data_IF_867160037841
#
_entry.id   IF_867160037841
#
_cell.length_a   1.000
_cell.length_b   1.000
_cell.length_c   1.000
_cell.angle_alpha   90.00
_cell.angle_beta   90.00
_cell.angle_gamma   90.00
#
_symmetry.space_group_name_H-M   'P 1'
#
loop_
_entity.id
_entity.type
_entity.pdbx_description
1 polymer ?
#
# COMPACT_ATOMS: atom_id res chain seq x y z
N UNK A 1 23.70 -2.50 6.07
CA UNK A 1 24.37 -1.84 5.17
C UNK A 1 23.40 -0.46 5.16
N UNK A 2 22.32 -0.61 4.75
CA UNK A 2 21.56 0.79 4.57
C UNK A 2 21.30 1.82 6.15
N UNK A 3 20.39 1.00 7.40
CA UNK A 3 20.15 1.05 8.24
C UNK A 3 21.54 1.34 9.32
N UNK A 4 22.77 0.98 8.95
CA UNK A 4 23.96 1.27 9.77
C UNK A 4 24.34 2.46 9.12
N UNK A 5 24.56 3.11 8.31
CA UNK A 5 24.51 4.07 7.65
C UNK A 5 26.37 3.97 6.25
N UNK A 6 26.02 2.67 5.70
CA UNK A 6 27.32 2.18 4.88
C UNK A 6 27.00 3.07 3.66
N UNK A 7 25.63 2.91 3.53
CA UNK A 7 25.10 3.97 1.88
C UNK A 7 25.64 4.96 2.01
N UNK A 8 26.40 5.85 1.09
CA UNK A 8 26.03 6.92 0.74
C UNK A 8 25.68 7.29 -0.32
N UNK A 9 24.15 8.33 0.09
CA UNK A 9 23.31 9.21 -0.31
C UNK A 9 23.46 9.49 -1.79
N UNK A 10 23.01 9.41 -2.77
CA UNK A 10 23.37 9.65 -4.25
C UNK A 10 23.62 11.68 -4.16
N UNK A 11 24.30 12.63 -4.17
CA UNK A 11 24.42 14.04 -4.20
C UNK A 11 23.52 14.17 -5.58
N UNK A 12 23.42 13.62 -6.24
CA UNK A 12 22.65 14.26 -7.88
C UNK A 12 22.12 13.21 -8.70
N UNK A 13 22.06 12.98 -9.64
CA UNK A 13 21.06 12.23 -10.53
C UNK A 13 21.24 10.46 -10.19
N UNK A 14 20.17 9.56 -10.57
CA UNK A 14 20.37 8.31 -10.03
C UNK A 14 21.70 7.50 -11.01
N UNK A 15 22.36 6.85 -9.86
CA UNK A 15 23.70 6.47 -10.84
C UNK A 15 23.47 4.88 -10.88
N UNK A 16 24.03 3.85 -11.50
CA UNK A 16 24.13 2.51 -11.64
C UNK A 16 24.57 1.59 -10.52
N UNK A 17 25.99 2.80 -9.40
CA UNK A 17 26.40 2.04 -8.75
C UNK A 17 25.90 2.94 -7.30
N UNK A 18 26.14 2.49 -6.40
CA UNK A 18 25.80 2.91 -4.87
C UNK A 18 27.21 2.78 -3.99
N UNK A 19 27.86 4.11 -3.57
CA UNK A 19 28.90 4.07 -2.96
C UNK A 19 29.12 3.69 -1.47
N UNK A 20 29.93 3.14 -1.24
CA UNK A 20 30.05 2.80 0.24
C UNK A 20 31.44 3.40 1.44
N UNK A 21 30.49 3.58 2.42
CA UNK A 21 31.84 4.23 2.94
C UNK A 21 31.35 3.50 4.84
N UNK A 22 32.18 3.28 5.42
CA UNK A 22 32.38 3.00 6.76
C UNK A 22 31.57 4.10 7.80
N UNK A 23 30.60 3.81 8.06
CA UNK A 23 30.04 4.91 9.21
C UNK A 23 30.83 4.89 10.17
N UNK A 24 31.58 4.02 10.78
CA UNK A 24 32.35 4.02 12.36
C UNK A 24 33.76 5.22 11.92
N UNK A 25 33.95 5.62 10.72
CA UNK A 25 35.24 6.20 10.34
C UNK A 25 34.62 6.81 9.33
N UNK A 26 33.77 7.72 8.56
CA UNK A 26 33.76 8.59 7.91
C UNK A 26 34.95 9.64 6.69
N UNK A 27 36.29 9.38 7.61
CA UNK A 27 36.63 10.29 6.90
C UNK A 27 37.66 9.24 5.80
N UNK A 28 37.91 7.80 6.47
CA UNK A 28 38.71 6.80 5.97
C UNK A 28 38.21 6.82 4.19
N UNK A 29 39.70 6.85 3.93
CA UNK A 29 39.25 6.57 2.26
C UNK A 29 39.37 5.10 1.67
N UNK A 30 39.74 4.69 2.46
CA UNK A 30 39.68 2.78 2.26
C UNK A 30 38.72 2.10 1.37
N UNK A 31 38.91 1.81 0.54
CA UNK A 31 37.79 0.73 -0.10
C UNK A 31 36.81 -0.39 1.33
N UNK A 32 36.04 -0.37 0.96
CA UNK A 32 34.86 -0.88 2.00
C UNK A 32 34.81 -2.48 1.20
N UNK A 33 34.77 -3.60 2.30
CA UNK A 33 35.31 -4.96 1.73
C UNK A 33 33.54 -5.42 1.46
N UNK A 34 33.09 -5.61 0.64
CA UNK A 34 32.15 -6.60 -0.55
C UNK A 34 32.04 -7.69 -1.10
N UNK A 35 31.65 -9.07 -1.09
CA UNK A 35 32.20 -10.36 -1.21
C UNK A 35 33.76 -10.67 -1.09
N UNK A 36 34.18 -9.82 -0.07
CA UNK A 36 35.36 -10.68 0.38
C UNK A 36 36.89 -9.82 -0.64
N UNK A 37 36.15 -8.57 -1.24
CA UNK A 37 37.20 -7.49 -2.10
C UNK A 37 36.92 -6.27 -1.46
N UNK A 38 37.72 -5.40 -1.35
CA UNK A 38 38.23 -4.03 -1.54
C UNK A 38 37.22 -3.46 -3.04
N UNK A 39 36.10 -2.71 -2.33
CA UNK A 39 35.49 -1.62 -3.07
C UNK A 39 34.60 -0.95 -2.72
N UNK A 40 35.02 0.45 -3.13
CA UNK A 40 34.70 1.80 -2.96
C UNK A 40 33.21 1.93 -3.43
N UNK A 41 32.67 1.28 -4.32
CA UNK A 41 31.19 1.06 -5.87
C UNK A 41 30.76 -0.34 -5.73
N UNK A 42 29.65 -0.36 -5.45
CA UNK A 42 28.71 -1.41 -5.82
C UNK A 42 27.57 -1.44 -6.40
N UNK A 43 27.95 -1.55 -8.00
CA UNK A 43 26.68 -2.32 -9.24
C UNK A 43 25.14 -2.23 -8.07
N UNK A 44 24.48 -1.31 -8.00
CA UNK A 44 22.94 -1.46 -7.95
C UNK A 44 22.08 -3.06 -7.83
N UNK A 45 22.45 -3.64 -8.85
CA UNK A 45 21.70 -4.90 -9.52
C UNK A 45 22.57 -5.96 -8.23
N UNK A 46 23.90 -5.81 -7.63
CA UNK A 46 23.83 -6.67 -6.67
C UNK A 46 22.73 -6.49 -5.33
N UNK A 47 21.67 -5.57 -5.11
CA UNK A 47 21.41 -5.53 -4.26
C UNK A 47 19.96 -5.99 -4.58
N UNK A 48 19.26 -6.01 -6.27
CA UNK A 48 18.28 -5.78 -6.64
C UNK A 48 18.01 -7.29 -6.70
N UNK A 49 17.02 -7.92 -6.62
CA UNK A 49 15.95 -9.28 -7.10
C UNK A 49 15.06 -9.11 -7.98
N UNK A 50 15.54 -9.47 -8.92
CA UNK A 50 14.02 -9.90 -10.21
C UNK A 50 12.98 -10.51 -10.20
N UNK A 51 11.84 -9.88 -9.86
CA UNK A 51 10.56 -10.25 -9.71
C UNK A 51 9.81 -10.15 -10.90
N UNK A 52 9.28 -11.61 -11.30
CA UNK A 52 8.14 -11.41 -12.71
C UNK A 52 7.03 -10.69 -12.70
N UNK A 53 6.63 -10.53 -13.72
CA UNK A 53 5.08 -9.49 -13.96
C UNK A 53 4.54 -10.69 -14.13
N UNK A 54 3.56 -11.11 -13.32
CA UNK A 54 2.84 -11.95 -13.85
C UNK A 54 1.37 -11.13 -13.38
N UNK A 55 0.09 -11.15 -14.31
CA UNK A 55 -0.79 -11.02 -14.19
C UNK A 55 -2.15 -11.64 -13.84
N UNK A 56 -1.85 -11.22 -12.03
CA UNK A 56 -2.54 -12.16 -11.06
C UNK A 56 -3.56 -11.06 -10.62
N UNK A 57 -5.25 -11.91 -10.99
CA UNK A 57 -6.16 -11.10 -10.38
C UNK A 57 -6.61 -11.39 -9.27
N UNK A 58 -5.91 -10.09 -8.27
CA UNK A 58 -6.58 -10.05 -6.83
C UNK A 58 -7.84 -10.41 -6.26
N UNK A 59 -8.33 -10.66 -5.08
CA UNK A 59 -9.86 -10.67 -4.85
C UNK A 59 -10.36 -9.60 -4.69
N UNK A 60 -9.47 -8.08 -4.07
CA UNK A 60 -10.08 -7.25 -4.43
C UNK A 60 -9.87 -5.94 -5.17
N UNK A 61 -10.90 -5.39 -5.70
CA UNK A 61 -11.12 -4.74 -6.48
C UNK A 61 -9.83 -2.77 -6.14
N UNK A 62 -9.76 -2.32 -6.88
CA UNK A 62 -9.31 -0.64 -6.74
C UNK A 62 -9.62 0.35 -7.54
N UNK A 63 -11.11 0.17 -7.64
CA UNK A 63 -11.94 1.03 -8.00
C UNK A 63 -12.45 2.19 -7.67
N UNK A 64 -12.49 2.15 -6.26
CA UNK A 64 -12.98 3.37 -5.26
C UNK A 64 -11.89 4.28 -5.38
N UNK A 65 -11.70 5.86 -5.49
CA UNK A 65 -10.55 6.99 -5.66
C UNK A 65 -9.34 6.24 -4.09
N UNK A 66 -8.19 6.48 -4.60
CA UNK A 66 -6.95 6.05 -3.94
C UNK A 66 -6.54 6.98 -3.29
N UNK A 67 -6.00 6.86 -2.05
CA UNK A 67 -5.84 7.94 -0.89
C UNK A 67 -4.23 8.91 -1.83
N UNK A 68 -4.70 9.66 -0.93
CA UNK A 68 -3.21 10.70 -1.70
C UNK A 68 -2.96 10.75 -3.00
N UNK A 69 -4.28 11.16 -3.58
CA UNK A 69 -4.28 11.36 -4.90
C UNK A 69 -5.08 13.10 -5.63
N UNK A 70 -4.91 13.47 -6.69
CA UNK A 70 -5.85 14.23 -6.89
C UNK A 70 -7.71 14.41 -7.01
N UNK A 71 -7.86 13.11 -6.77
CA UNK A 71 -8.98 12.69 -6.80
C UNK A 71 -9.55 12.97 -5.33
N UNK A 72 -10.95 13.48 -4.90
CA UNK A 72 -11.03 13.00 -3.58
C UNK A 72 -11.78 11.60 -3.26
N UNK A 73 -11.26 11.59 -1.48
CA UNK A 73 -12.35 10.68 -1.14
C UNK A 73 -13.21 10.89 0.06
N UNK A 74 -15.13 11.09 -0.50
CA UNK A 74 -15.36 11.75 0.28
C UNK A 74 -17.07 10.41 0.21
N UNK A 75 -18.60 11.03 0.70
CA UNK A 75 -19.48 10.31 0.97
C UNK A 75 -20.24 10.44 -0.54
N UNK A 76 -19.52 11.81 -1.31
CA UNK A 76 -20.25 11.70 -2.87
C UNK A 76 -19.86 10.33 -3.69
N UNK A 77 -18.26 10.22 -3.41
CA UNK A 77 -17.51 9.23 -4.12
C UNK A 77 -18.23 7.90 -3.81
N UNK A 78 -18.15 7.75 -2.18
CA UNK A 78 -19.01 6.47 -1.74
C UNK A 78 -20.32 5.71 -2.39
N UNK A 79 -21.13 7.24 -2.42
CA UNK A 79 -22.66 7.40 -3.00
C UNK A 79 -22.36 6.83 -4.96
N UNK A 80 -21.58 7.10 -5.41
CA UNK A 80 -21.16 6.80 -6.93
C UNK A 80 -20.63 5.24 -7.29
N UNK A 81 -19.84 4.86 -5.99
CA UNK A 81 -19.16 3.76 -5.88
C UNK A 81 -19.91 2.43 -5.36
N UNK A 82 -21.01 2.91 -4.92
CA UNK A 82 -21.91 1.79 -4.76
C UNK A 82 -23.22 1.62 -5.76
N UNK A 83 -23.61 2.91 -6.17
CA UNK A 83 -24.62 2.86 -7.41
C UNK A 83 -23.82 2.07 -8.29
N UNK A 84 -22.69 2.52 -9.12
CA UNK A 84 -22.03 1.59 -9.66
C UNK A 84 -21.83 0.05 -9.79
N UNK A 85 -21.75 -0.63 -8.35
CA UNK A 85 -21.82 -1.96 -7.99
C UNK A 85 -23.14 -2.28 -8.14
N UNK A 86 -24.23 -1.45 -8.01
CA UNK A 86 -25.44 -1.70 -8.63
C UNK A 86 -26.07 -2.56 -7.66
N UNK A 87 -26.37 -3.76 -8.84
CA UNK A 87 -27.12 -5.15 -8.27
C UNK A 87 -26.33 -6.39 -7.56
N UNK A 88 -24.90 -6.22 -7.82
CA UNK A 88 -23.96 -6.72 -6.86
C UNK A 88 -24.61 -7.33 -5.64
N UNK A 89 -24.18 -8.08 -4.68
CA UNK A 89 -24.23 -8.57 -3.47
C UNK A 89 -23.58 -7.45 -2.51
N UNK A 90 -23.79 -7.04 -1.52
CA UNK A 90 -23.03 -6.12 -0.55
C UNK A 90 -21.77 -6.36 -0.22
N UNK A 91 -21.37 -7.07 0.01
CA UNK A 91 -20.10 -7.75 -0.34
C UNK A 91 -18.97 -7.56 -1.63
N UNK A 92 -19.66 -7.80 -2.41
CA UNK A 92 -18.42 -7.18 -3.55
C UNK A 92 -18.76 -5.91 -3.73
N UNK A 93 -19.52 -5.55 -3.50
CA UNK A 93 -19.35 -3.76 -3.54
C UNK A 93 -18.72 -3.28 -2.24
N UNK A 94 -18.24 -3.98 -0.98
CA UNK A 94 -17.39 -3.77 0.00
C UNK A 94 -16.04 -3.95 -0.61
N UNK A 95 -15.48 -5.04 -1.68
CA UNK A 95 -14.67 -5.90 -1.97
C UNK A 95 -13.71 -4.81 -2.50
N UNK A 96 -13.59 -3.96 -2.11
CA UNK A 96 -12.31 -2.98 -2.65
C UNK A 96 -11.53 -2.12 -1.57
N UNK A 97 -10.10 -2.52 -1.95
CA UNK A 97 -9.24 -1.88 -0.94
C UNK A 97 -8.96 -0.68 -0.25
N UNK A 98 -9.23 0.09 -1.33
CA UNK A 98 -9.30 1.87 -1.16
C UNK A 98 -10.35 2.15 -0.18
N UNK A 99 -11.59 1.30 -0.48
CA UNK A 99 -12.76 2.01 0.27
C UNK A 99 -12.86 1.16 1.39
N UNK A 100 -12.34 -0.06 1.74
CA UNK A 100 -12.13 -0.48 3.17
C UNK A 100 -11.42 0.38 4.34
N UNK A 101 -9.93 0.45 3.90
CA UNK A 101 -9.22 1.96 4.53
C UNK A 101 -9.99 3.28 4.34
N UNK A 102 -10.95 3.36 3.79
CA UNK A 102 -11.55 4.67 3.89
C UNK A 102 -12.39 4.21 4.47
N UNK A 103 -13.66 3.03 4.95
CA UNK A 103 -14.48 3.06 5.94
C UNK A 103 -13.93 2.94 7.48
N UNK A 104 -12.76 3.12 7.64
CA UNK A 104 -11.67 2.60 8.90
C UNK A 104 -12.03 3.94 9.62
N UNK A 105 -11.56 5.56 8.86
CA UNK A 105 -11.81 6.91 8.76
C UNK A 105 -13.10 6.90 9.03
N UNK A 106 -14.41 6.24 9.27
CA UNK A 106 -15.46 7.34 9.59
C UNK A 106 -15.99 6.77 10.90
N UNK A 107 -16.71 7.96 11.09
CA UNK A 107 -16.94 8.42 12.94
C UNK A 107 -18.04 6.78 13.33
N UNK A 108 -18.80 6.74 12.33
CA UNK A 108 -19.98 5.50 12.73
C UNK A 108 -19.39 3.96 12.62
N UNK A 109 -18.20 3.69 12.08
CA UNK A 109 -17.63 2.55 12.30
C UNK A 109 -16.48 2.05 13.51
N UNK A 110 -16.55 1.47 14.51
CA UNK A 110 -15.24 1.10 15.04
C UNK A 110 -14.14 0.18 14.68
N UNK A 111 -13.31 -0.26 15.20
CA UNK A 111 -12.60 -1.18 15.45
C UNK A 111 -13.15 -2.48 15.09
N UNK A 112 -14.26 -2.94 15.68
CA UNK A 112 -15.01 -3.81 16.25
C UNK A 112 -15.14 -4.10 14.64
N UNK A 113 -16.50 -3.34 14.56
CA UNK A 113 -17.03 -2.85 12.86
C UNK A 113 -16.57 -3.74 11.95
N UNK A 114 -15.38 -2.76 11.73
CA UNK A 114 -14.49 -2.73 10.66
C UNK A 114 -13.72 -4.38 10.72
N UNK A 115 -13.80 -5.00 11.77
CA UNK A 115 -13.13 -6.14 11.93
C UNK A 115 -14.23 -7.23 11.14
N UNK A 116 -15.87 -7.32 11.67
CA UNK A 116 -16.58 -7.95 11.32
C UNK A 116 -16.77 -7.80 9.85
N UNK A 117 -16.29 -6.31 9.60
CA UNK A 117 -16.68 -6.15 7.80
C UNK A 117 -15.33 -6.74 7.10
N UNK A 118 -14.44 -6.58 7.44
CA UNK A 118 -12.93 -7.60 7.06
C UNK A 118 -13.13 -9.03 7.12
N UNK A 119 -13.95 -9.59 7.84
CA UNK A 119 -14.26 -11.38 8.02
C UNK A 119 -15.02 -11.27 6.86
N UNK A 120 -16.09 -10.56 6.72
CA UNK A 120 -17.13 -10.86 5.57
C UNK A 120 -16.74 -10.83 4.22
N UNK A 121 -15.72 -9.42 3.87
CA UNK A 121 -15.38 -9.34 2.93
C UNK A 121 -14.27 -10.72 2.44
N UNK A 122 -13.01 -11.24 3.40
CA UNK A 122 -12.53 -12.00 3.32
C UNK A 122 -13.19 -13.62 2.89
N UNK A 123 -14.03 -13.46 3.60
CA UNK A 123 -14.88 -14.97 3.59
C UNK A 123 -15.37 -15.11 2.43
N UNK A 124 -16.09 -13.60 1.79
CA UNK A 124 -17.30 -13.67 0.78
C UNK A 124 -18.46 -13.97 1.56
N UNK A 125 -18.46 -13.43 3.11
CA UNK A 125 -19.67 -13.86 3.34
C UNK A 125 -20.73 -12.40 3.20
N UNK A 126 -22.18 -12.61 3.37
CA UNK A 126 -23.23 -12.14 3.60
C UNK A 126 -22.56 -10.65 4.90
N UNK A 127 -23.29 -9.45 4.22
CA UNK A 127 -22.45 -8.28 5.49
C UNK A 127 -23.68 -8.33 6.52
N UNK A 128 -23.35 -7.83 7.19
CA UNK A 128 -24.74 -8.01 8.33
C UNK A 128 -26.01 -6.54 7.65
N UNK A 129 -26.91 -6.66 8.04
CA UNK A 129 -28.09 -5.34 7.66
C UNK A 129 -27.38 -4.66 8.32
N UNK A 130 -27.51 -3.90 9.69
CA UNK A 130 -27.02 -3.08 10.62
C UNK A 130 -25.57 -1.96 9.58
N UNK A 131 -24.70 -2.87 9.30
CA UNK A 131 -23.61 -2.03 8.43
C UNK A 131 -23.73 -1.89 6.99
N UNK A 132 -25.21 -2.54 6.81
CA UNK A 132 -25.42 -1.91 5.19
C UNK A 132 -26.21 -0.48 5.28
N UNK A 133 -27.26 -0.40 6.13
CA UNK A 133 -27.98 0.58 6.32
C UNK A 133 -26.82 1.95 6.86
N UNK A 134 -25.80 1.29 8.00
CA UNK A 134 -24.81 2.47 8.51
C UNK A 134 -23.81 3.22 7.16
N UNK A 135 -23.63 2.26 6.32
CA UNK A 135 -22.88 2.51 4.88
C UNK A 135 -23.70 3.19 4.05
N UNK A 136 -24.62 2.90 3.68
CA UNK A 136 -25.82 3.78 3.13
C UNK A 136 -26.07 5.03 3.70
N UNK A 137 -26.41 4.92 4.69
CA UNK A 137 -26.47 6.53 5.45
C UNK A 137 -25.51 7.83 5.50
N UNK A 138 -24.27 6.59 5.35
CA UNK A 138 -22.78 7.30 5.13
C UNK A 138 -22.69 7.86 3.65
N UNK A 139 -23.35 7.32 2.46
CA UNK A 139 -23.29 7.75 1.47
C UNK A 139 -24.62 8.24 1.17
N UNK A 140 -25.52 8.60 1.76
CA UNK A 140 -26.87 9.28 1.80
C UNK A 140 -27.76 8.56 0.65
N UNK A 141 -27.68 7.36 0.56
CA UNK A 141 -28.65 6.31 0.18
C UNK A 141 -30.00 5.78 0.84
#
# INVERSE_FOLDING_TARGET
LAKDGWLVPPGGSPGGVTQLRNPADPAAKEPVMVAGKDAGEVDNDYFLCPVKIADHEGPLTSSFPIENRLLPQGKTELREHLRRMGSRPYVEKLSDFHLLLWLTKQPNLDRHDMTLLLDAVKTKAPVLEGYRVIIDSIAGL
#
